data_IF_858754969928
#
_entry.id   IF_858754969928
#
_cell.length_a   1.000
_cell.length_b   1.000
_cell.length_c   1.000
_cell.angle_alpha   90.00
_cell.angle_beta   90.00
_cell.angle_gamma   90.00
#
_symmetry.space_group_name_H-M   'P 1'
#
loop_
_entity.id
_entity.type
_entity.pdbx_description
1 polymer ?
#
# COMPACT_ATOMS: atom_id res chain seq x y z
N UNK A 1 39.02 17.73 -15.06
CA UNK A 1 38.68 19.39 -14.41
C UNK A 1 37.70 19.39 -15.00
N UNK A 2 36.59 19.90 -14.21
CA UNK A 2 35.62 21.18 -14.17
C UNK A 2 35.20 21.44 -12.79
N UNK A 3 35.42 21.30 -11.91
CA UNK A 3 34.69 21.99 -11.13
C UNK A 3 33.56 23.31 -10.94
N UNK A 4 32.17 22.80 -10.78
CA UNK A 4 31.12 23.90 -10.77
C UNK A 4 30.65 23.67 -9.40
N UNK A 5 30.96 24.42 -7.92
CA UNK A 5 30.31 24.62 -6.80
C UNK A 5 29.08 25.92 -7.37
N UNK A 6 28.21 25.66 -6.59
CA UNK A 6 26.84 26.58 -5.91
C UNK A 6 26.72 26.40 -4.79
N UNK A 7 26.83 27.68 -4.01
CA UNK A 7 26.49 28.29 -3.87
C UNK A 7 25.33 27.96 -2.81
N UNK A 8 25.49 28.00 -1.07
CA UNK A 8 24.67 28.26 -0.32
C UNK A 8 23.83 29.66 -0.34
N UNK A 9 22.41 29.96 0.10
CA UNK A 9 21.72 30.73 0.55
C UNK A 9 20.67 30.25 0.96
N UNK A 10 19.41 30.52 2.12
CA UNK A 10 19.72 31.91 2.95
C UNK A 10 18.74 31.59 3.78
N UNK A 11 19.15 31.84 5.53
CA UNK A 11 18.02 31.48 6.69
C UNK A 11 17.67 32.48 6.50
N UNK A 12 16.36 32.34 6.35
CA UNK A 12 15.66 33.36 7.07
C UNK A 12 14.19 33.16 7.98
N UNK A 13 14.83 33.13 8.95
CA UNK A 13 13.81 33.19 10.81
C UNK A 13 13.15 34.73 10.89
N UNK A 14 11.91 34.62 10.59
CA UNK A 14 11.05 35.61 11.03
C UNK A 14 10.13 35.28 12.28
N UNK A 15 11.13 35.83 13.07
CA UNK A 15 10.24 35.93 14.74
C UNK A 15 9.48 36.88 14.76
N UNK A 16 8.21 36.26 14.65
CA UNK A 16 6.81 36.66 15.01
C UNK A 16 6.69 36.84 16.67
N UNK A 17 7.19 37.91 17.05
CA UNK A 17 6.64 38.40 18.80
C UNK A 17 5.40 38.75 18.60
N UNK A 18 4.68 37.84 19.18
CA UNK A 18 3.26 38.27 19.62
C UNK A 18 3.12 38.79 21.10
N UNK A 19 3.59 40.01 21.27
CA UNK A 19 2.77 40.83 22.74
C UNK A 19 1.44 40.85 22.87
N UNK A 20 1.27 40.19 23.85
CA UNK A 20 0.14 39.84 24.44
C UNK A 20 -0.17 41.02 25.75
N UNK A 21 -1.42 42.11 25.55
CA UNK A 21 -1.28 42.88 27.17
C UNK A 21 -2.01 41.71 28.04
N UNK A 22 -1.35 41.98 29.20
CA UNK A 22 -2.15 41.19 29.98
C UNK A 22 -3.18 42.59 30.79
N UNK A 23 -4.08 42.79 30.64
CA UNK A 23 -4.70 43.24 31.78
C UNK A 23 -5.90 42.94 32.64
N UNK A 24 -4.95 43.22 33.91
CA UNK A 24 -5.92 42.24 34.81
C UNK A 24 -6.74 43.22 35.33
N UNK A 25 -7.96 42.81 35.37
CA UNK A 25 -9.30 43.45 35.75
C UNK A 25 -9.67 42.80 36.57
N UNK A 26 -9.38 42.76 37.91
CA UNK A 26 -10.45 41.86 39.18
C UNK A 26 -11.14 42.34 39.45
N UNK A 27 -12.77 41.13 39.02
CA UNK A 27 -14.12 41.71 39.80
C UNK A 27 -14.45 40.65 39.72
N UNK A 28 -14.60 40.55 41.57
CA UNK A 28 -15.10 39.53 42.17
C UNK A 28 -16.27 39.86 41.83
N UNK A 29 -16.75 38.59 41.09
CA UNK A 29 -18.31 38.24 40.93
C UNK A 29 -18.73 36.51 41.27
N UNK A 30 -19.19 36.67 42.83
CA UNK A 30 -19.51 35.48 43.52
C UNK A 30 -20.67 35.34 43.00
N UNK A 31 -20.72 34.15 41.34
CA UNK A 31 -21.72 33.29 41.08
C UNK A 31 -21.52 31.71 41.28
N UNK A 32 -22.37 31.10 42.12
CA UNK A 32 -22.52 30.07 42.27
C UNK A 32 -22.67 29.62 41.28
N UNK A 33 -22.16 29.00 40.32
CA UNK A 33 -22.46 28.21 38.63
C UNK A 33 -22.19 27.29 38.70
N UNK A 34 -23.11 25.74 38.62
CA UNK A 34 -22.75 24.66 39.23
C UNK A 34 -22.02 24.12 38.18
N UNK A 35 -20.66 23.44 38.27
CA UNK A 35 -20.07 22.49 38.23
C UNK A 35 -20.93 21.41 36.60
N UNK A 36 -21.74 21.57 37.01
CA UNK A 36 -22.69 20.75 35.21
C UNK A 36 -22.14 20.98 33.95
N UNK A 37 -21.46 22.37 33.39
CA UNK A 37 -21.09 22.19 32.37
C UNK A 37 -20.29 22.41 31.83
N UNK A 38 -19.05 21.41 32.88
CA UNK A 38 -17.88 21.28 32.56
C UNK A 38 -17.37 19.63 31.58
N UNK A 39 -18.52 18.33 32.04
CA UNK A 39 -18.54 17.76 31.49
C UNK A 39 -19.30 16.99 29.81
N UNK A 40 -19.79 18.08 29.10
CA UNK A 40 -20.29 18.13 28.10
C UNK A 40 -19.27 18.70 26.95
N UNK A 41 -17.79 18.89 27.50
CA UNK A 41 -17.18 19.43 26.19
C UNK A 41 -16.07 17.98 25.65
N UNK A 42 -15.98 17.30 26.45
CA UNK A 42 -15.58 15.74 26.10
C UNK A 42 -15.62 14.48 25.23
N UNK A 43 -16.82 14.98 24.51
CA UNK A 43 -17.52 13.78 23.68
C UNK A 43 -16.82 14.38 22.11
N UNK A 44 -15.44 14.47 22.31
CA UNK A 44 -14.62 14.31 20.83
C UNK A 44 -15.21 13.19 20.26
N UNK A 45 -16.05 13.18 19.61
CA UNK A 45 -16.40 11.88 18.55
C UNK A 45 -15.00 11.80 17.71
N UNK A 46 -14.30 10.66 18.42
CA UNK A 46 -13.22 9.84 17.96
C UNK A 46 -13.42 9.72 16.45
N UNK A 47 -13.81 10.00 15.07
CA UNK A 47 -13.83 10.21 13.77
C UNK A 47 -13.15 8.47 13.23
N UNK A 48 -13.91 8.21 13.25
CA UNK A 48 -13.54 6.35 12.89
C UNK A 48 -12.55 6.49 11.80
N UNK A 49 -11.59 5.74 12.05
CA UNK A 49 -9.82 6.25 11.41
C UNK A 49 -10.14 5.58 10.09
N UNK A 50 -10.28 6.04 8.94
CA UNK A 50 -11.15 5.55 8.05
C UNK A 50 -9.97 4.09 7.88
N UNK A 51 -10.18 2.60 7.93
CA UNK A 51 -9.28 2.10 7.48
C UNK A 51 -8.64 2.09 6.02
N UNK A 52 -7.32 2.04 5.93
CA UNK A 52 -6.94 2.08 4.47
C UNK A 52 -7.59 0.83 3.96
N UNK A 53 -8.13 1.19 2.69
CA UNK A 53 -8.52 0.40 1.47
C UNK A 53 -7.67 -0.79 1.15
N UNK A 54 -6.28 -0.74 1.44
CA UNK A 54 -5.51 -1.89 1.38
C UNK A 54 -5.09 -2.45 2.47
N UNK A 55 -5.38 -2.05 3.58
CA UNK A 55 -5.98 -3.18 4.77
C UNK A 55 -6.51 -3.80 4.66
N UNK A 56 -7.81 -3.24 4.47
CA UNK A 56 -8.81 -4.43 4.16
C UNK A 56 -8.85 -5.33 3.50
N UNK A 57 -7.92 -4.97 2.09
CA UNK A 57 -8.11 -5.87 0.83
C UNK A 57 -6.87 -7.35 1.52
N UNK A 58 -5.66 -6.61 1.98
CA UNK A 58 -4.66 -7.14 2.82
C UNK A 58 -5.52 -8.20 4.33
N UNK A 59 -6.33 -7.93 4.90
CA UNK A 59 -7.50 -8.76 5.33
C UNK A 59 -7.89 -9.65 5.43
N UNK A 60 -8.68 -9.58 3.87
CA UNK A 60 -9.48 -10.22 3.24
C UNK A 60 -9.07 -11.52 2.71
N UNK A 61 -7.78 -11.03 2.12
CA UNK A 61 -6.58 -12.04 1.93
C UNK A 61 -6.18 -13.30 2.57
N UNK A 62 -5.65 -12.61 3.75
CA UNK A 62 -5.40 -13.46 5.03
C UNK A 62 -6.56 -14.31 5.59
N UNK A 63 -7.89 -14.06 5.16
CA UNK A 63 -8.98 -14.60 5.85
C UNK A 63 -9.39 -15.34 4.34
N UNK A 64 -9.01 -15.66 3.24
CA UNK A 64 -9.98 -16.47 2.57
C UNK A 64 -8.60 -17.15 1.47
N UNK A 65 -6.96 -16.96 1.70
CA UNK A 65 -6.12 -17.97 1.48
C UNK A 65 -5.52 -18.77 2.62
N UNK A 66 -5.63 -20.08 2.92
CA UNK A 66 -5.23 -20.44 3.67
C UNK A 66 -3.59 -20.14 3.99
N UNK A 67 -2.90 -19.94 5.25
CA UNK A 67 -1.50 -20.03 5.55
C UNK A 67 -0.69 -18.45 4.91
N UNK A 68 -1.60 -17.64 4.93
CA UNK A 68 -1.68 -16.33 3.95
C UNK A 68 -1.58 -15.36 5.70
N UNK A 69 -0.34 -14.48 5.95
CA UNK A 69 -0.74 -13.72 6.97
C UNK A 69 0.00 -12.32 6.77
N UNK A 70 -0.76 -11.20 7.32
CA UNK A 70 -0.21 -10.04 6.72
C UNK A 70 1.16 -9.93 8.10
N UNK A 71 1.91 -9.14 7.37
CA UNK A 71 3.09 -9.14 8.23
C UNK A 71 3.36 -7.19 8.41
N UNK A 72 3.67 -6.65 7.80
CA UNK A 72 3.89 -5.14 8.44
C UNK A 72 3.75 -4.35 6.55
N UNK A 73 3.41 -3.45 7.18
CA UNK A 73 3.52 -2.16 6.49
C UNK A 73 4.62 -1.27 6.31
N UNK A 74 5.05 -0.97 5.22
CA UNK A 74 6.02 0.21 5.11
C UNK A 74 5.48 1.53 3.98
N UNK A 75 5.38 2.49 4.16
CA UNK A 75 4.43 3.18 3.39
C UNK A 75 3.10 2.65 2.96
N UNK A 76 2.92 2.95 1.23
CA UNK A 76 1.77 2.55 1.24
C UNK A 76 1.84 0.81 0.39
N UNK A 77 2.84 0.01 0.98
CA UNK A 77 2.98 -1.30 1.04
C UNK A 77 2.73 -2.22 1.93
N UNK A 78 1.69 -3.17 1.95
CA UNK A 78 1.87 -4.08 3.11
C UNK A 78 1.90 -5.46 2.57
N UNK A 79 3.27 -5.77 3.19
CA UNK A 79 3.59 -7.38 3.18
C UNK A 79 3.17 -8.40 3.85
N UNK A 80 3.01 -9.50 3.12
CA UNK A 80 2.28 -10.37 2.99
C UNK A 80 3.63 -12.13 3.33
N UNK A 81 2.99 -12.80 4.24
CA UNK A 81 3.51 -13.76 4.45
C UNK A 81 2.68 -15.14 3.79
N UNK A 82 3.54 -16.14 2.68
CA UNK A 82 2.88 -17.20 2.54
C UNK A 82 4.05 -18.20 2.34
N UNK A 83 4.07 -19.57 2.48
CA UNK A 83 4.90 -20.67 2.35
C UNK A 83 5.28 -20.51 0.79
N UNK A 84 4.05 -20.56 -0.19
CA UNK A 84 4.41 -21.07 -1.42
C UNK A 84 5.01 -19.70 -2.28
N UNK A 85 5.47 -18.48 -1.32
CA UNK A 85 6.29 -17.40 -1.87
C UNK A 85 7.58 -16.80 -1.47
N UNK A 86 8.22 -16.44 -1.71
CA UNK A 86 9.64 -15.89 -1.12
C UNK A 86 8.95 -14.08 -0.78
N UNK A 87 8.46 -14.08 -1.43
CA UNK A 87 8.26 -12.39 -1.14
C UNK A 87 6.57 -12.22 -1.91
N UNK A 88 5.70 -11.85 -0.76
CA UNK A 88 4.34 -10.90 -1.04
C UNK A 88 4.14 -9.87 -0.89
N UNK A 89 3.42 -9.03 -1.45
CA UNK A 89 3.34 -7.51 -1.48
C UNK A 89 1.81 -7.40 -2.04
N UNK A 90 1.45 -6.58 -1.24
CA UNK A 90 0.29 -5.17 -1.51
C UNK A 90 0.31 -4.02 -1.83
N UNK A 91 0.21 -3.00 -2.91
CA UNK A 91 0.84 -1.59 -2.97
C UNK A 91 -0.42 -1.07 -3.30
N UNK A 92 -0.75 0.06 -2.42
CA UNK A 92 -1.93 0.78 -2.87
C UNK A 92 -1.07 2.27 -3.24
N UNK A 93 -1.50 2.35 -4.02
CA UNK A 93 -0.56 4.18 -5.15
C UNK A 93 -1.90 4.94 -5.11
N UNK A 94 -1.85 6.28 -4.61
CA UNK A 94 -2.33 7.39 -5.07
C UNK A 94 -3.75 7.79 -4.50
N UNK A 95 -3.99 8.55 -4.66
CA UNK A 95 -5.38 9.31 -4.51
C UNK A 95 -6.86 8.09 -4.66
N UNK A 96 -6.14 7.41 -5.98
CA UNK A 96 -7.38 6.94 -7.02
C UNK A 96 -6.92 5.07 -6.48
N UNK A 97 -6.12 4.77 -5.70
CA UNK A 97 -6.07 3.74 -5.17
C UNK A 97 -5.62 2.94 -6.04
N UNK A 98 -4.61 2.92 -6.74
CA UNK A 98 -4.42 1.71 -7.91
C UNK A 98 -3.32 0.65 -6.94
N UNK A 99 -4.12 -0.47 -6.99
CA UNK A 99 -3.69 -1.41 -6.47
C UNK A 99 -2.41 -2.11 -7.16
N UNK A 100 -1.32 -2.62 -6.93
CA UNK A 100 -0.28 -3.98 -7.30
C UNK A 100 0.04 -4.68 -6.30
N UNK A 101 -0.36 -5.99 -7.07
CA UNK A 101 -0.03 -7.28 -6.33
C UNK A 101 1.06 -7.82 -6.80
N UNK A 102 2.12 -7.50 -5.87
CA UNK A 102 3.64 -8.09 -6.45
C UNK A 102 3.70 -9.75 -5.65
N UNK A 103 4.26 -10.52 -6.12
CA UNK A 103 4.87 -11.78 -5.80
C UNK A 103 6.22 -12.17 -6.18
N UNK A 104 6.81 -12.76 -5.30
CA UNK A 104 8.30 -13.09 -6.02
C UNK A 104 8.13 -15.17 -5.62
N UNK A 105 8.96 -15.74 -6.47
CA UNK A 105 8.87 -17.16 -6.02
C UNK A 105 10.19 -17.41 -6.62
N UNK A 106 10.68 -19.03 -6.33
CA UNK A 106 11.64 -19.39 -6.97
C UNK A 106 11.65 -19.41 -8.67
N UNK A 107 12.89 -19.50 -9.41
CA UNK A 107 13.22 -19.43 -10.82
C UNK A 107 12.23 -20.19 -11.64
N UNK A 108 11.64 -21.22 -11.04
CA UNK A 108 11.19 -22.37 -11.45
C UNK A 108 9.91 -22.77 -10.68
N UNK A 109 8.88 -21.25 -10.48
CA UNK A 109 7.80 -21.55 -9.75
C UNK A 109 6.89 -22.96 -9.68
N UNK A 110 6.73 -23.64 -8.29
CA UNK A 110 5.86 -24.47 -8.37
C UNK A 110 4.54 -24.30 -8.81
N UNK A 111 3.24 -25.56 -8.54
CA UNK A 111 2.08 -25.26 -8.85
C UNK A 111 1.54 -23.73 -7.74
N UNK A 112 1.94 -24.66 -6.74
CA UNK A 112 1.76 -23.78 -5.14
C UNK A 112 1.56 -22.50 -5.46
N UNK A 113 2.75 -22.19 -6.28
CA UNK A 113 2.91 -20.61 -6.18
C UNK A 113 2.00 -19.75 -7.28
N UNK A 114 1.63 -20.94 -8.37
CA UNK A 114 0.55 -20.15 -9.44
C UNK A 114 -0.81 -20.18 -8.65
N UNK A 115 -1.25 -21.39 -7.98
CA UNK A 115 -2.38 -21.53 -7.38
C UNK A 115 -2.52 -19.53 -6.53
N UNK A 116 -1.16 -19.94 -5.17
CA UNK A 116 -1.47 -18.64 -4.73
C UNK A 116 -1.59 -17.33 -5.34
N UNK A 117 -0.62 -16.88 -5.92
CA UNK A 117 -1.19 -15.89 -6.75
C UNK A 117 -2.19 -15.28 -7.77
N UNK A 118 -2.48 -16.70 -8.45
CA UNK A 118 -3.96 -16.56 -8.79
C UNK A 118 -5.15 -16.34 -8.04
N UNK A 119 -5.08 -17.03 -6.80
CA UNK A 119 -5.98 -16.48 -5.78
C UNK A 119 -6.19 -15.05 -5.16
N UNK A 120 -4.73 -14.94 -4.87
CA UNK A 120 -4.82 -13.44 -4.17
C UNK A 120 -5.27 -12.23 -5.75
N UNK A 121 -4.76 -12.48 -7.07
CA UNK A 121 -5.40 -11.34 -8.26
C UNK A 121 -6.75 -11.97 -7.99
N UNK A 122 -7.60 -13.04 -8.07
CA UNK A 122 -8.72 -13.09 -8.15
C UNK A 122 -9.56 -12.34 -7.01
N UNK A 123 -8.73 -12.23 -6.17
CA UNK A 123 -9.84 -11.46 -4.85
C UNK A 123 -9.60 -9.86 -5.07
N UNK A 124 -8.21 -9.61 -5.16
CA UNK A 124 -8.28 -8.26 -5.34
C UNK A 124 -8.20 -7.51 -6.33
N UNK A 125 -8.29 -8.21 -7.76
CA UNK A 125 -9.03 -7.47 -9.00
C UNK A 125 -10.35 -8.28 -9.22
N UNK A 126 -10.98 -9.09 -8.43
CA UNK A 126 -12.64 -9.21 -8.76
C UNK A 126 -13.01 -9.98 -10.24
N UNK A 127 -11.85 -10.77 -10.00
CA UNK A 127 -11.51 -11.35 -11.35
C UNK A 127 -11.66 -13.13 -10.98
N UNK A 128 -12.38 -14.03 -12.11
CA UNK A 128 -11.90 -15.52 -11.60
C UNK A 128 -11.29 -16.12 -11.44
N UNK A 129 -10.80 -17.23 -10.72
CA UNK A 129 -9.23 -17.83 -10.32
C UNK A 129 -8.88 -18.11 -11.25
N UNK A 130 -9.22 -19.00 -12.35
CA UNK A 130 -8.68 -19.69 -13.24
C UNK A 130 -8.52 -19.03 -14.08
N UNK A 131 -9.08 -17.95 -15.06
CA UNK A 131 -7.86 -16.95 -15.43
C UNK A 131 -7.25 -16.16 -15.14
N UNK A 132 -6.97 -16.04 -13.82
CA UNK A 132 -5.80 -15.20 -12.73
C UNK A 132 -4.67 -16.14 -12.88
N UNK A 133 -4.96 -17.66 -12.78
CA UNK A 133 -3.89 -18.29 -12.61
C UNK A 133 -3.78 -18.80 -13.78
N UNK A 134 -4.38 -19.01 -15.23
CA UNK A 134 -3.95 -18.88 -16.49
C UNK A 134 -3.15 -17.58 -16.98
N UNK A 135 -3.45 -16.54 -16.48
CA UNK A 135 -3.12 -15.20 -16.98
C UNK A 135 -1.37 -15.41 -16.13
N UNK A 136 -1.31 -15.49 -15.13
CA UNK A 136 -0.11 -15.47 -14.21
C UNK A 136 0.71 -17.00 -14.56
N UNK A 137 0.34 -17.60 -15.16
CA UNK A 137 1.49 -19.11 -15.86
C UNK A 137 1.68 -18.76 -17.32
N UNK A 138 1.30 -18.30 -17.89
CA UNK A 138 1.25 -17.54 -19.17
C UNK A 138 2.31 -16.49 -19.37
N UNK A 139 2.15 -15.56 -18.29
CA UNK A 139 2.76 -14.55 -18.17
C UNK A 139 4.31 -15.02 -17.93
N UNK A 140 4.67 -16.03 -17.06
CA UNK A 140 6.02 -16.90 -16.61
C UNK A 140 6.41 -17.26 -17.39
N UNK A 141 5.55 -17.92 -18.64
CA UNK A 141 5.99 -19.12 -19.15
C UNK A 141 6.46 -18.44 -20.96
N UNK A 142 6.03 -17.20 -21.17
CA UNK A 142 6.52 -16.75 -22.01
C UNK A 142 7.78 -15.87 -21.69
N UNK A 143 8.60 -16.26 -20.98
CA UNK A 143 9.83 -15.27 -20.75
C UNK A 143 10.92 -16.86 -21.41
N UNK A 144 11.93 -16.50 -21.80
CA UNK A 144 12.64 -17.28 -22.65
C UNK A 144 13.65 -16.53 -23.43
N UNK A 145 14.71 -17.73 -23.80
CA UNK A 145 15.80 -17.27 -24.81
C UNK A 145 15.05 -15.91 -25.77
N UNK A 146 14.52 -16.55 -26.67
CA UNK A 146 13.56 -15.32 -27.68
C UNK A 146 12.80 -13.94 -27.05
N UNK A 147 12.27 -14.03 -25.94
CA UNK A 147 11.52 -12.90 -25.47
C UNK A 147 12.57 -12.45 -23.67
N UNK A 148 13.56 -12.36 -23.65
CA UNK A 148 14.23 -12.36 -22.88
C UNK A 148 13.81 -12.73 -21.29
N UNK A 149 14.11 -11.69 -20.50
CA UNK A 149 13.77 -12.54 -18.54
C UNK A 149 12.89 -11.01 -18.20
N UNK A 150 12.44 -10.03 -19.03
CA UNK A 150 11.44 -9.36 -18.71
C UNK A 150 10.26 -9.44 -19.33
N UNK A 151 9.22 -9.79 -19.13
CA UNK A 151 7.41 -9.90 -20.47
C UNK A 151 6.23 -8.69 -19.24
N UNK A 152 5.87 -8.21 -20.01
CA UNK A 152 4.66 -7.08 -19.85
C UNK A 152 3.89 -8.03 -20.78
N UNK A 153 2.73 -7.97 -20.50
CA UNK A 153 1.12 -8.54 -21.11
C UNK A 153 0.12 -8.29 -20.31
N UNK A 154 -1.08 -7.38 -21.34
CA UNK A 154 -1.97 -7.64 -20.86
C UNK A 154 -3.05 -8.82 -20.92
N UNK A 155 -3.91 -9.16 -19.55
CA UNK A 155 -4.61 -10.48 -19.66
C UNK A 155 -6.22 -10.03 -19.06
N UNK A 156 -7.07 -9.83 -19.93
CA UNK A 156 -8.60 -9.50 -19.22
C UNK A 156 -8.42 -8.00 -19.49
N UNK A 157 -8.39 -7.74 -18.25
CA UNK A 157 -8.53 -6.14 -17.66
C UNK A 157 -7.43 -6.10 -16.63
N UNK A 158 -6.39 -7.09 -16.84
CA UNK A 158 -4.94 -7.15 -15.25
C UNK A 158 -3.73 -6.73 -16.73
N UNK A 159 -3.48 -5.92 -16.37
CA UNK A 159 -1.63 -5.72 -16.87
C UNK A 159 -0.87 -6.53 -15.88
N UNK A 160 0.23 -7.47 -17.01
CA UNK A 160 1.03 -8.41 -16.13
C UNK A 160 2.29 -7.69 -16.21
N UNK A 161 3.10 -7.82 -15.30
CA UNK A 161 4.29 -7.44 -15.95
C UNK A 161 5.15 -9.39 -14.73
N UNK A 162 6.00 -9.58 -15.27
CA UNK A 162 6.82 -11.07 -14.79
C UNK A 162 8.38 -10.80 -15.48
N UNK A 163 9.39 -11.05 -14.53
CA UNK A 163 10.43 -10.89 -14.25
C UNK A 163 11.53 -12.02 -13.80
N UNK A 164 12.28 -12.88 -14.62
CA UNK A 164 13.63 -13.89 -14.01
C UNK A 164 14.16 -13.48 -14.07
N UNK A 165 14.96 -13.81 -12.98
CA UNK A 165 16.59 -13.60 -12.57
C UNK A 165 17.00 -14.89 -12.60
N UNK A 166 18.34 -15.07 -12.19
CA UNK A 166 19.34 -15.96 -12.46
C UNK A 166 18.59 -17.29 -10.47
N UNK A 167 17.93 -16.28 -9.84
CA UNK A 167 17.36 -17.12 -8.80
C UNK A 167 15.67 -16.99 -8.56
N UNK A 168 15.17 -16.30 -9.32
CA UNK A 168 13.64 -15.80 -8.87
C UNK A 168 12.97 -15.60 -10.23
N UNK A 169 12.16 -15.55 -9.74
CA UNK A 169 10.67 -15.08 -10.98
C UNK A 169 9.73 -14.00 -10.42
N UNK A 170 9.61 -13.51 -11.34
CA UNK A 170 8.58 -12.67 -10.07
C UNK A 170 7.43 -11.84 -11.17
N UNK A 171 6.66 -11.51 -10.55
CA UNK A 171 5.09 -11.07 -11.38
C UNK A 171 4.43 -9.75 -10.28
N UNK A 172 4.09 -8.81 -11.31
CA UNK A 172 3.42 -7.64 -10.65
C UNK A 172 1.87 -7.76 -11.93
N UNK A 173 0.89 -7.70 -10.77
CA UNK A 173 0.12 -7.62 -11.41
C UNK A 173 -0.87 -6.28 -10.86
N UNK A 174 -1.42 -5.51 -12.42
CA UNK A 174 -2.33 -4.23 -11.98
C UNK A 174 -3.48 -4.31 -12.90
N UNK A 175 -4.47 -3.50 -12.47
CA UNK A 175 -5.69 -3.30 -13.02
C UNK A 175 -5.23 -2.20 -14.37
N UNK A 176 -5.44 -2.58 -15.61
CA UNK A 176 -5.87 -1.52 -16.96
C UNK A 176 -6.31 -0.25 -16.46
N UNK A 177 -6.02 0.53 -17.18
CA UNK A 177 -6.26 1.70 -16.88
C UNK A 177 -7.35 2.54 -17.56
N UNK A 178 -7.98 1.99 -18.57
CA UNK A 178 -8.50 2.22 -19.62
C UNK A 178 -9.64 1.46 -19.60
N UNK A 179 -10.63 0.96 -18.44
CA UNK A 179 -11.44 0.78 -17.90
C UNK A 179 -12.06 1.73 -17.01
#
# INVERSE_FOLDING_TARGET
>A
MNLRAFHAAGVFMTKLRLRLPFSVHSSLFRSRLPIALLMLAAAFVAAPAHADPCDDIAKQLANQIDGLKVNFKAANITYLTHPAAKELSLGCRGSNYSVELYAKGDRRPKPEFFNLVGAATALVFTVPKDDAVTGTTRCLKRMGILRGDKVSMRFRRLNMECTRTKTDASIAVTRSKDE
#
